data_IF_131672911514
#
_entry.id   IF_131672911514
#
_cell.length_a   1.000
_cell.length_b   1.000
_cell.length_c   1.000
_cell.angle_alpha   90.00
_cell.angle_beta   90.00
_cell.angle_gamma   90.00
#
_symmetry.space_group_name_H-M   'P 1'
#
loop_
_entity.id
_entity.type
_entity.pdbx_description
1 polymer ?
#
# COMPACT_ATOMS: atom_id res chain seq x y z
N UNK A 1 30.93 10.76 22.77
CA UNK A 1 30.13 9.47 23.90
C UNK A 1 28.91 10.28 24.24
N UNK A 2 27.92 9.54 23.71
CA UNK A 2 26.65 9.44 24.24
C UNK A 2 26.41 9.02 25.24
N UNK A 3 25.79 9.56 26.22
CA UNK A 3 25.37 8.82 27.44
C UNK A 3 23.91 9.26 27.92
N UNK A 4 22.77 7.82 27.78
CA UNK A 4 21.15 8.14 28.26
C UNK A 4 21.61 7.92 29.50
N UNK A 5 20.62 8.71 29.79
CA UNK A 5 20.26 8.60 31.48
C UNK A 5 18.79 8.16 31.31
N UNK A 6 18.23 7.03 31.89
CA UNK A 6 16.86 6.44 32.41
C UNK A 6 16.47 6.88 34.22
N UNK A 7 15.52 7.55 34.13
CA UNK A 7 15.07 6.95 35.76
C UNK A 7 14.11 6.22 35.91
N UNK A 8 14.52 5.82 36.93
CA UNK A 8 13.97 4.44 37.35
C UNK A 8 12.78 4.47 38.21
N UNK A 9 11.74 3.57 38.45
CA UNK A 9 10.00 4.09 39.72
C UNK A 9 10.79 4.24 40.86
N UNK A 10 11.94 3.75 41.45
CA UNK A 10 12.34 3.81 42.44
C UNK A 10 13.34 4.68 42.93
N UNK A 11 13.26 5.98 41.94
CA UNK A 11 14.12 7.13 41.56
C UNK A 11 15.66 7.27 41.46
N UNK A 12 16.39 5.97 41.32
CA UNK A 12 17.42 5.38 40.73
C UNK A 12 17.93 5.76 39.54
N UNK A 13 18.80 6.55 39.11
CA UNK A 13 19.41 6.43 37.56
C UNK A 13 20.20 5.60 37.22
N UNK A 14 19.56 5.26 35.88
CA UNK A 14 21.01 4.08 34.64
C UNK A 14 21.01 5.01 33.86
N UNK A 15 22.24 5.14 33.86
CA UNK A 15 23.60 5.43 32.65
C UNK A 15 23.58 4.06 31.90
N UNK A 16 23.12 4.34 30.33
CA UNK A 16 23.84 3.46 29.81
C UNK A 16 25.03 3.98 28.49
N UNK A 17 25.70 3.60 28.07
CA UNK A 17 26.79 4.12 27.70
C UNK A 17 28.03 3.00 27.24
N UNK A 18 28.25 2.50 25.86
CA UNK A 18 27.83 3.51 25.19
C UNK A 18 26.42 3.59 24.64
N UNK A 19 25.88 4.33 24.17
CA UNK A 19 24.52 4.76 23.77
C UNK A 19 24.69 5.46 22.09
N UNK A 20 23.91 4.48 21.35
CA UNK A 20 23.75 5.07 19.80
C UNK A 20 22.83 6.05 19.65
N UNK A 21 23.39 7.13 18.66
CA UNK A 21 22.39 7.92 18.36
C UNK A 21 20.67 7.39 18.31
N UNK A 22 20.45 6.13 17.74
CA UNK A 22 19.03 5.80 17.41
C UNK A 22 18.18 5.40 18.66
N UNK A 23 19.20 5.05 19.88
CA UNK A 23 18.90 4.17 20.76
C UNK A 23 18.35 5.55 21.81
N UNK A 24 18.96 6.55 21.87
CA UNK A 24 19.05 8.14 22.43
C UNK A 24 17.41 8.43 22.37
N UNK A 25 17.68 8.51 21.03
CA UNK A 25 16.51 9.20 19.91
C UNK A 25 15.06 8.46 20.41
N UNK A 26 15.31 7.24 20.27
CA UNK A 26 14.36 6.46 20.76
C UNK A 26 13.15 6.93 22.02
N UNK A 27 14.57 6.84 22.83
CA UNK A 27 13.71 7.05 24.31
C UNK A 27 13.66 8.12 24.78
N UNK A 28 13.65 9.01 24.16
CA UNK A 28 13.93 10.54 24.01
C UNK A 28 12.15 10.91 23.64
N UNK A 29 12.08 10.66 22.65
CA UNK A 29 10.64 10.69 21.88
C UNK A 29 9.81 9.76 22.98
N UNK A 30 10.00 8.47 23.33
CA UNK A 30 8.62 8.04 23.88
C UNK A 30 8.86 7.07 22.75
N UNK A 31 7.89 5.65 23.00
CA UNK A 31 7.38 4.73 22.11
C UNK A 31 7.31 5.57 20.92
N UNK A 32 6.36 6.49 21.15
CA UNK A 32 5.64 7.75 20.39
C UNK A 32 6.26 7.59 19.04
N UNK A 33 7.66 7.27 19.14
CA UNK A 33 8.32 7.49 17.79
C UNK A 33 9.45 6.42 16.78
N UNK A 34 9.12 5.41 17.19
CA UNK A 34 9.73 4.16 16.88
C UNK A 34 9.51 2.45 17.09
N UNK A 35 8.29 2.51 17.48
CA UNK A 35 7.26 1.08 17.48
C UNK A 35 6.10 1.16 16.07
N UNK A 36 6.14 0.82 15.32
CA UNK A 36 5.05 0.52 14.50
C UNK A 36 5.00 -0.81 14.93
N UNK A 37 2.99 -1.05 16.07
CA UNK A 37 2.94 -2.71 16.01
C UNK A 37 2.61 -3.51 14.84
N UNK A 38 2.75 -2.78 13.63
CA UNK A 38 2.93 -3.57 12.41
C UNK A 38 3.20 -2.78 11.31
N UNK A 39 3.72 -3.74 10.67
CA UNK A 39 4.68 -2.81 8.88
C UNK A 39 3.81 -3.71 8.13
N UNK A 40 3.29 -3.29 7.15
CA UNK A 40 2.76 -4.13 5.56
C UNK A 40 3.78 -3.38 4.48
N UNK A 41 4.25 -4.35 4.00
CA UNK A 41 4.99 -4.09 2.42
C UNK A 41 4.24 -4.70 1.93
N UNK A 42 4.26 -3.47 0.59
CA UNK A 42 3.95 -3.58 -0.53
C UNK A 42 4.49 -2.76 -2.06
N UNK A 43 3.63 -3.21 -3.00
CA UNK A 43 4.53 -3.42 -4.11
C UNK A 43 4.72 -1.54 -4.77
N UNK A 44 3.73 -0.58 -4.12
CA UNK A 44 4.79 0.65 -4.77
C UNK A 44 3.36 1.92 -4.04
N UNK A 45 3.72 2.57 -4.19
CA UNK A 45 3.01 3.87 -3.11
C UNK A 45 1.30 4.34 -4.04
N UNK A 46 1.01 3.53 -4.98
CA UNK A 46 -0.49 3.19 -5.23
C UNK A 46 -1.13 2.18 -4.55
N UNK A 47 -0.34 1.39 -4.62
CA UNK A 47 -1.04 -0.15 -3.24
C UNK A 47 -0.67 0.77 -1.68
N UNK A 48 0.32 1.53 -1.23
CA UNK A 48 -0.01 2.14 -0.23
C UNK A 48 -1.19 3.12 -0.29
N UNK A 49 -1.20 3.86 -0.82
CA UNK A 49 -2.72 4.49 -0.72
C UNK A 49 -3.79 4.29 -0.87
N UNK A 50 -4.37 3.22 -1.44
CA UNK A 50 -5.13 2.42 -1.54
C UNK A 50 -5.37 1.60 -0.22
N UNK A 51 -4.08 0.88 0.22
CA UNK A 51 -4.89 0.21 1.65
C UNK A 51 -5.49 1.08 2.73
N UNK A 52 -4.23 2.51 2.69
CA UNK A 52 -4.73 3.21 3.95
C UNK A 52 -6.16 4.00 3.87
N UNK A 53 -6.70 4.55 2.55
CA UNK A 53 -7.78 4.43 2.42
C UNK A 53 -8.57 3.11 2.95
N UNK A 54 -8.61 2.13 2.54
CA UNK A 54 -9.44 0.84 2.85
C UNK A 54 -9.63 1.01 4.29
N UNK A 55 -8.50 0.84 5.22
CA UNK A 55 -8.00 0.43 6.25
C UNK A 55 -9.17 1.96 7.20
N UNK A 56 -8.92 3.26 6.65
CA UNK A 56 -9.45 4.15 7.25
C UNK A 56 -11.23 3.84 6.88
N UNK A 57 -11.86 3.69 5.92
CA UNK A 57 -13.06 2.91 5.91
C UNK A 57 -13.98 1.95 6.67
N UNK A 58 -12.26 1.11 7.17
CA UNK A 58 -12.95 0.19 7.46
C UNK A 58 -12.62 0.01 8.75
N UNK A 59 -12.38 0.71 9.16
CA UNK A 59 -11.83 1.23 10.60
C UNK A 59 -10.78 0.47 11.06
N UNK A 60 -9.87 -0.31 10.06
CA UNK A 60 -9.04 -1.11 11.09
C UNK A 60 -7.85 -0.09 11.48
N UNK A 61 -7.38 -0.38 12.61
CA UNK A 61 -6.46 -0.23 13.28
C UNK A 61 -6.35 1.23 14.00
N UNK A 62 -7.41 1.53 14.56
CA UNK A 62 -7.49 2.86 15.27
C UNK A 62 -7.17 2.83 16.64
N UNK A 63 -6.40 2.41 17.17
CA UNK A 63 -5.56 1.88 18.09
C UNK A 63 -4.07 1.11 18.15
N UNK A 64 -3.88 0.95 17.13
CA UNK A 64 -2.28 0.77 16.43
C UNK A 64 -1.60 1.33 15.40
N UNK A 65 -0.66 1.49 15.79
CA UNK A 65 0.68 1.77 14.58
C UNK A 65 0.89 1.24 13.46
N UNK A 66 0.51 1.74 12.45
CA UNK A 66 0.60 0.41 11.19
C UNK A 66 1.77 1.42 9.97
N UNK A 67 2.91 0.82 9.64
CA UNK A 67 3.51 1.73 8.49
C UNK A 67 3.60 0.80 7.30
N UNK A 68 2.92 1.66 6.56
CA UNK A 68 3.18 0.99 5.49
C UNK A 68 4.28 1.24 4.39
N UNK A 69 4.72 0.46 3.94
CA UNK A 69 6.00 0.65 3.28
C UNK A 69 6.00 0.03 1.46
N UNK A 70 6.26 0.93 0.52
CA UNK A 70 6.70 0.31 -0.78
C UNK A 70 7.98 -0.07 -1.35
N UNK A 71 8.00 -1.19 -2.05
CA UNK A 71 9.10 -1.97 -2.24
C UNK A 71 9.95 -1.80 -3.46
N UNK A 72 9.09 -0.97 -4.52
CA UNK A 72 9.41 -1.17 -5.83
C UNK A 72 9.42 -2.48 -6.71
N UNK A 73 8.14 -3.23 -6.23
CA UNK A 73 7.46 -4.58 -6.94
C UNK A 73 7.39 -5.88 -5.94
N UNK A 74 6.95 -6.40 -6.56
CA UNK A 74 6.34 -7.59 -5.52
C UNK A 74 7.74 -8.41 -5.53
N UNK A 75 8.71 -9.24 -6.13
CA UNK A 75 9.64 -10.42 -5.61
C UNK A 75 10.24 -8.87 -5.22
N UNK A 76 10.41 -8.01 -4.87
CA UNK A 76 11.50 -7.40 -4.19
C UNK A 76 10.67 -7.26 -2.68
N UNK A 77 9.47 -7.08 -2.87
CA UNK A 77 8.40 -7.05 -1.24
C UNK A 77 8.57 -8.49 -0.89
N UNK A 78 8.26 -9.86 -1.60
CA UNK A 78 8.67 -10.93 -0.84
C UNK A 78 10.47 -11.46 -0.63
N UNK A 79 11.07 -10.70 -0.89
CA UNK A 79 12.47 -10.94 -0.65
C UNK A 79 13.05 -9.84 0.85
N UNK A 80 11.94 -8.84 0.90
CA UNK A 80 11.91 -7.80 1.96
C UNK A 80 11.88 -8.57 2.79
N UNK A 81 10.17 -9.15 3.07
CA UNK A 81 9.84 -9.40 4.37
C UNK A 81 10.76 -10.88 4.20
N UNK A 82 11.28 -11.79 3.68
CA UNK A 82 12.40 -12.64 4.15
C UNK A 82 13.37 -12.31 5.13
N UNK A 83 13.87 -10.76 4.19
CA UNK A 83 15.21 -10.71 5.27
C UNK A 83 14.76 -9.81 6.02
N UNK A 84 13.98 -9.23 6.17
CA UNK A 84 13.12 -8.53 7.47
C UNK A 84 12.94 -9.64 8.79
N UNK A 85 12.35 -10.41 8.68
CA UNK A 85 12.13 -11.46 8.88
C UNK A 85 13.40 -12.74 9.58
N UNK A 86 14.08 -13.31 8.68
CA UNK A 86 15.21 -14.38 9.07
C UNK A 86 16.32 -13.11 10.06
N UNK A 87 16.32 -11.81 9.44
CA UNK A 87 17.38 -11.61 10.01
C UNK A 87 17.06 -10.64 11.52
N UNK A 88 15.61 -10.69 11.46
CA UNK A 88 15.09 -10.41 13.23
C UNK A 88 15.45 -8.73 13.17
N UNK A 89 14.69 -8.00 11.78
CA UNK A 89 14.96 -6.72 11.77
C UNK A 89 14.01 -5.96 12.10
N UNK A 90 13.01 -6.12 12.81
CA UNK A 90 11.55 -5.62 13.06
C UNK A 90 12.23 -5.83 14.50
N UNK A 91 11.28 -4.92 15.30
CA UNK A 91 11.28 -4.78 17.17
C UNK A 91 10.65 -5.87 17.53
N UNK A 92 10.76 -6.00 18.70
CA UNK A 92 9.92 -7.32 19.32
C UNK A 92 8.67 -7.08 19.60
N UNK A 93 7.97 -7.72 18.66
CA UNK A 93 6.62 -7.65 19.01
C UNK A 93 5.72 -6.61 17.37
N UNK A 94 6.72 -5.98 16.67
CA UNK A 94 6.15 -5.85 15.62
C UNK A 94 5.61 -6.59 14.77
N UNK A 95 4.39 -6.37 13.86
CA UNK A 95 4.37 -7.79 13.30
C UNK A 95 4.33 -6.99 11.58
N UNK A 96 4.35 -8.52 10.56
CA UNK A 96 4.55 -8.14 9.24
C UNK A 96 3.67 -8.54 8.62
N UNK A 97 2.93 -7.84 7.64
CA UNK A 97 2.22 -8.09 6.25
C UNK A 97 2.63 -8.15 5.13
N UNK A 98 2.37 -9.00 4.04
CA UNK A 98 2.88 -8.51 3.05
C UNK A 98 1.68 -8.77 1.83
N UNK A 99 1.04 -7.39 1.53
CA UNK A 99 0.28 -7.19 0.33
C UNK A 99 0.46 -6.75 -1.12
N UNK A 100 0.43 -7.68 -2.00
CA UNK A 100 0.58 -7.56 -3.52
C UNK A 100 -0.26 -7.19 -4.10
N UNK A 101 -0.60 -7.15 -5.39
CA UNK A 101 -1.48 -6.44 -6.50
C UNK A 101 -1.94 -7.77 -6.87
N UNK A 102 -2.93 -7.58 -6.77
CA UNK A 102 -4.10 -9.07 -7.71
C UNK A 102 -3.41 -9.49 -8.81
N UNK A 103 -3.12 -9.19 -9.90
CA UNK A 103 -2.75 -9.47 -10.86
C UNK A 103 -1.46 -10.44 -11.23
N UNK A 104 -0.56 -10.36 -9.73
CA UNK A 104 0.32 -11.56 -9.83
C UNK A 104 -0.24 -12.54 -9.18
N UNK A 105 -1.28 -12.58 -8.40
CA UNK A 105 -1.82 -13.68 -7.35
C UNK A 105 -1.04 -14.89 -8.31
N UNK A 106 -0.74 -15.03 -9.59
CA UNK A 106 -1.21 -16.59 -10.88
C UNK A 106 0.34 -16.80 -10.34
N UNK A 107 1.84 -15.53 -10.34
CA UNK A 107 2.80 -15.92 -10.37
C UNK A 107 3.44 -16.31 -8.97
N UNK A 108 2.91 -16.02 -7.97
CA UNK A 108 3.86 -16.01 -6.29
C UNK A 108 3.85 -16.83 -6.74
N UNK A 109 2.97 -18.38 -6.68
CA UNK A 109 3.00 -19.83 -6.55
C UNK A 109 4.52 -20.50 -6.65
N UNK A 110 4.42 -20.32 -8.54
CA UNK A 110 5.79 -20.51 -9.25
C UNK A 110 7.23 -19.67 -8.52
N UNK A 111 7.07 -18.89 -8.26
CA UNK A 111 8.26 -17.99 -7.83
C UNK A 111 8.63 -18.61 -6.47
N UNK A 112 7.72 -18.59 -5.36
CA UNK A 112 7.66 -19.21 -4.21
C UNK A 112 8.23 -20.96 -4.58
N UNK A 113 7.72 -21.18 -5.20
CA UNK A 113 8.56 -23.06 -5.54
C UNK A 113 9.76 -22.99 -6.17
N UNK A 114 9.96 -22.08 -6.72
CA UNK A 114 11.40 -21.56 -7.38
C UNK A 114 12.58 -21.52 -6.51
N UNK A 115 11.96 -20.53 -5.54
CA UNK A 115 12.63 -19.82 -4.20
C UNK A 115 12.56 -20.54 -2.60
N UNK A 116 12.37 -21.54 -2.33
CA UNK A 116 12.10 -22.30 -1.28
C UNK A 116 12.08 -21.72 0.13
N UNK A 117 12.79 -20.92 -0.27
CA UNK A 117 13.75 -19.84 1.32
C UNK A 117 12.39 -19.19 1.76
N UNK A 118 11.64 -18.55 0.51
CA UNK A 118 10.62 -17.53 0.87
C UNK A 118 9.06 -18.63 1.13
N UNK A 119 8.95 -20.02 1.05
CA UNK A 119 7.74 -20.51 1.33
C UNK A 119 7.06 -20.11 2.86
N UNK A 120 7.96 -19.78 3.97
CA UNK A 120 7.21 -19.43 5.53
C UNK A 120 6.22 -17.57 5.38
N UNK A 121 6.57 -17.22 4.33
CA UNK A 121 5.83 -15.83 3.95
C UNK A 121 4.35 -16.16 3.48
N UNK A 122 3.70 -15.35 4.77
CA UNK A 122 1.72 -15.06 4.45
C UNK A 122 1.82 -14.07 3.18
N UNK A 123 1.16 -14.42 2.24
CA UNK A 123 0.91 -13.24 1.69
C UNK A 123 -0.62 -12.98 1.24
N UNK A 124 -1.25 -11.68 1.10
CA UNK A 124 -2.67 -11.52 0.55
C UNK A 124 -2.14 -10.34 -0.65
N UNK A 125 -3.76 -10.00 -1.56
CA UNK A 125 -3.69 -9.43 -2.30
C UNK A 125 -4.54 -8.40 -2.09
N UNK A 126 -4.25 -7.11 -2.79
CA UNK A 126 -5.11 -6.40 -2.85
C UNK A 126 -6.89 -6.89 -3.63
N UNK A 127 -7.69 -5.97 -3.63
CA UNK A 127 -8.86 -6.51 -3.70
C UNK A 127 -9.02 -6.13 -5.41
N UNK A 128 -8.03 -5.62 -5.90
CA UNK A 128 -7.67 -5.07 -7.76
C UNK A 128 -5.97 -5.45 -8.27
N UNK A 129 -6.15 -5.24 -9.17
CA UNK A 129 -4.96 -5.38 -9.80
C UNK A 129 -4.26 -4.32 -9.70
N UNK A 130 -3.13 -3.95 -10.40
CA UNK A 130 -2.68 -2.48 -9.92
C UNK A 130 -3.22 -1.47 -10.35
N UNK A 131 -3.57 -0.67 -9.69
CA UNK A 131 -4.50 1.14 -10.40
C UNK A 131 -4.62 1.19 -11.27
N UNK A 132 -3.36 1.33 -12.25
CA UNK A 132 -3.70 1.49 -13.66
C UNK A 132 -3.97 0.35 -14.71
N UNK A 133 -3.83 -1.05 -14.40
CA UNK A 133 -4.14 -1.72 -15.28
C UNK A 133 -5.45 -2.27 -14.74
N UNK A 134 -6.36 -1.51 -13.36
CA UNK A 134 -7.94 -1.93 -12.72
C UNK A 134 -8.22 -0.87 -13.94
N UNK A 135 -7.90 0.78 -13.94
CA UNK A 135 -8.41 1.60 -14.65
C UNK A 135 -8.38 1.56 -15.58
N UNK A 136 -7.39 1.34 -16.31
CA UNK A 136 -7.59 0.81 -17.87
C UNK A 136 -8.79 -0.02 -18.36
N UNK A 137 -8.80 -0.92 -17.70
CA UNK A 137 -9.29 -2.35 -18.08
C UNK A 137 -11.09 -1.97 -18.38
N UNK A 138 -11.61 -1.23 -17.02
CA UNK A 138 -12.76 -0.62 -16.65
C UNK A 138 -13.01 0.77 -17.55
N UNK A 139 -12.24 1.21 -17.95
CA UNK A 139 -13.14 3.03 -18.99
C UNK A 139 -12.31 2.46 -20.12
N UNK A 140 -11.16 1.53 -20.86
CA UNK A 140 -10.80 1.37 -21.83
C UNK A 140 -11.30 -0.14 -22.61
N UNK A 141 -10.97 -0.58 -21.97
CA UNK A 141 -11.54 -2.22 -22.46
C UNK A 141 -12.76 -2.84 -22.24
N UNK A 142 -13.19 -2.91 -21.26
CA UNK A 142 -14.83 -3.02 -21.08
C UNK A 142 -14.84 -1.79 -20.13
N UNK A 143 -15.76 -0.66 -21.06
CA UNK A 143 -16.23 0.11 -19.77
C UNK A 143 -17.55 -0.46 -18.79
N UNK A 144 -17.12 0.52 -17.77
CA UNK A 144 -17.90 0.04 -16.30
C UNK A 144 -18.57 1.74 -16.38
N UNK A 145 -19.66 1.89 -16.24
CA UNK A 145 -20.42 2.81 -16.26
C UNK A 145 -20.63 3.67 -14.93
N UNK A 146 -20.21 3.04 -13.78
CA UNK A 146 -20.79 3.50 -12.56
C UNK A 146 -18.90 4.03 -12.22
N UNK A 147 -18.37 3.18 -12.28
CA UNK A 147 -16.83 4.02 -12.49
C UNK A 147 -16.66 5.02 -13.24
N UNK A 148 -17.22 5.29 -14.43
CA UNK A 148 -16.81 6.21 -15.35
C UNK A 148 -17.41 7.48 -14.57
N UNK A 149 -18.44 7.19 -14.45
CA UNK A 149 -19.88 8.51 -14.10
C UNK A 149 -19.09 9.04 -12.50
N UNK A 150 -18.40 7.85 -12.09
CA UNK A 150 -18.06 8.31 -10.58
C UNK A 150 -16.84 9.67 -11.05
N UNK A 151 -15.73 9.15 -12.09
CA UNK A 151 -14.57 9.55 -12.00
C UNK A 151 -15.25 10.71 -13.18
N UNK A 152 -15.69 10.80 -14.00
CA UNK A 152 -16.14 12.16 -14.60
C UNK A 152 -17.16 13.67 -14.03
N UNK A 153 -17.89 12.32 -13.15
CA UNK A 153 -18.85 13.60 -12.07
C UNK A 153 -17.67 14.86 -11.36
N UNK A 154 -16.87 13.85 -11.17
CA UNK A 154 -15.43 14.46 -9.56
C UNK A 154 -14.43 14.72 -10.08
N UNK A 155 -13.81 14.39 -11.17
CA UNK A 155 -12.52 14.83 -11.43
C UNK A 155 -12.42 15.30 -13.53
N UNK A 156 -13.16 15.10 -13.62
CA UNK A 156 -13.39 15.56 -15.37
C UNK A 156 -14.28 16.65 -16.05
N UNK A 157 -14.79 17.58 -14.77
CA UNK A 157 -15.76 18.81 -14.70
C UNK A 157 -15.41 19.49 -16.40
N UNK A 158 -13.95 19.68 -16.52
CA UNK A 158 -13.72 20.86 -17.33
C UNK A 158 -13.40 20.10 -19.44
N UNK A 159 -13.09 18.92 -19.25
CA UNK A 159 -12.89 17.65 -20.19
C UNK A 159 -14.10 16.62 -20.09
N UNK A 160 -14.80 16.19 -20.61
CA UNK A 160 -15.80 15.04 -20.63
C UNK A 160 -14.64 13.85 -20.45
N UNK A 161 -14.57 13.09 -19.66
CA UNK A 161 -13.55 11.70 -19.27
C UNK A 161 -13.64 10.72 -20.84
N UNK A 162 -15.06 11.18 -21.62
CA UNK A 162 -15.43 10.29 -23.05
C UNK A 162 -14.20 10.71 -23.63
N UNK A 163 -13.89 11.92 -23.57
CA UNK A 163 -13.28 12.86 -24.71
C UNK A 163 -11.26 12.00 -24.50
N UNK A 164 -11.49 12.27 -23.56
CA UNK A 164 -9.99 11.79 -23.14
C UNK A 164 -9.71 10.68 -23.12
N UNK A 165 -10.40 9.83 -23.17
CA UNK A 165 -10.55 8.32 -23.70
C UNK A 165 -10.48 7.86 -25.12
N UNK A 166 -11.47 8.73 -26.01
CA UNK A 166 -11.11 8.72 -27.31
C UNK A 166 -9.61 9.39 -27.69
N UNK A 167 -8.94 10.57 -26.87
CA UNK A 167 -7.50 11.19 -27.77
C UNK A 167 -6.80 10.20 -27.07
N UNK A 168 -6.91 9.16 -25.78
CA UNK A 168 -5.47 7.91 -25.49
C UNK A 168 -6.15 7.28 -26.51
N UNK A 169 -6.93 6.66 -26.94
CA UNK A 169 -7.25 5.52 -27.88
C UNK A 169 -6.59 6.03 -29.31
N UNK A 170 -6.97 6.94 -29.79
CA UNK A 170 -6.15 7.64 -30.89
C UNK A 170 -4.59 8.12 -30.72
N UNK A 171 -4.05 8.08 -30.19
CA UNK A 171 -3.05 8.56 -29.85
C UNK A 171 -2.19 7.62 -29.40
N UNK A 172 -1.92 6.87 -28.60
CA UNK A 172 -1.58 5.68 -27.86
C UNK A 172 -2.08 4.30 -29.21
N UNK A 173 -0.26 4.46 -29.34
CA UNK A 173 -0.06 3.25 -30.54
C UNK A 173 0.69 2.06 -30.15
N UNK A 174 1.37 2.06 -28.60
CA UNK A 174 1.74 1.10 -28.59
C UNK A 174 0.85 0.21 -27.19
N UNK A 175 1.71 -1.13 -27.02
CA UNK A 175 1.02 -1.94 -26.38
C UNK A 175 1.19 -0.78 -24.74
N UNK A 176 0.06 -1.13 -24.07
CA UNK A 176 -0.56 -0.52 -22.66
C UNK A 176 -0.88 -1.80 -22.04
N UNK A 177 -0.57 -3.14 -22.03
CA UNK A 177 -1.24 -4.10 -21.14
C UNK A 177 -1.13 -3.94 -19.94
N UNK A 178 0.02 -2.73 -19.17
CA UNK A 178 0.30 -2.52 -17.32
C UNK A 178 -0.84 -1.12 -17.26
N UNK A 179 -1.68 -0.61 -18.26
CA UNK A 179 -2.26 0.32 -17.79
C UNK A 179 -1.58 1.43 -17.76
N UNK A 180 -0.40 2.19 -17.49
CA UNK A 180 0.42 2.87 -17.15
C UNK A 180 0.19 3.90 -18.01
N UNK A 181 0.42 3.70 -19.60
CA UNK A 181 0.21 4.57 -19.95
C UNK A 181 -1.04 5.65 -20.38
N UNK A 182 -2.04 4.76 -20.12
CA UNK A 182 -3.42 5.53 -19.65
C UNK A 182 -3.65 6.14 -18.57
N UNK A 183 -2.89 5.90 -17.11
CA UNK A 183 -2.94 6.38 -16.48
C UNK A 183 -2.17 7.46 -16.17
N UNK A 184 -0.50 7.71 -16.81
CA UNK A 184 -0.31 8.78 -16.80
C UNK A 184 -0.71 9.76 -18.15
N UNK A 185 -1.63 9.51 -18.78
CA UNK A 185 -2.35 10.10 -19.65
C UNK A 185 -3.91 11.01 -18.40
N UNK A 186 -4.64 10.20 -17.92
CA UNK A 186 -5.08 10.70 -16.72
C UNK A 186 -4.89 11.76 -16.15
N UNK A 187 -3.53 11.32 -15.23
CA UNK A 187 -2.42 12.05 -14.46
C UNK A 187 -2.88 13.84 -15.07
N UNK A 188 -2.27 13.88 -15.92
CA UNK A 188 -1.70 14.94 -16.80
C UNK A 188 -2.71 15.64 -17.30
N UNK A 189 -4.23 15.05 -17.48
CA UNK A 189 -5.89 16.20 -17.57
C UNK A 189 -5.61 16.87 -15.92
N UNK A 190 -6.04 16.01 -15.31
CA UNK A 190 -6.23 15.93 -13.74
C UNK A 190 -5.92 17.23 -13.55
N UNK A 191 -3.96 17.43 -13.30
CA UNK A 191 -3.32 18.22 -12.92
C UNK A 191 -3.60 19.78 -13.49
N UNK A 192 -4.25 19.95 -14.91
CA UNK A 192 -4.91 21.13 -15.34
C UNK A 192 -6.33 21.90 -14.15
N UNK A 193 -6.43 20.52 -13.57
CA UNK A 193 -7.25 21.02 -12.45
C UNK A 193 -7.08 21.08 -11.53
N UNK A 194 -6.23 21.54 -10.80
CA UNK A 194 -5.52 21.24 -9.78
C UNK A 194 -5.72 19.68 -8.76
N UNK A 195 -5.94 18.95 -9.44
CA UNK A 195 -6.13 17.35 -8.88
C UNK A 195 -4.77 16.99 -9.22
N UNK A 196 -4.74 15.89 -7.95
CA UNK A 196 -3.58 14.60 -7.90
C UNK A 196 -4.20 13.54 -8.18
N UNK A 197 -3.18 12.13 -8.12
CA UNK A 197 -3.69 10.68 -7.84
C UNK A 197 -4.20 10.36 -6.69
N UNK A 198 -4.09 10.84 -5.83
CA UNK A 198 -5.03 10.64 -4.28
C UNK A 198 -6.28 10.72 -4.65
N UNK A 199 -6.93 12.10 -5.55
CA UNK A 199 -8.31 12.35 -5.71
C UNK A 199 -8.42 11.06 -6.81
N UNK A 200 -8.23 10.42 -7.83
CA UNK A 200 -8.20 9.23 -8.57
C UNK A 200 -8.46 8.07 -7.72
N UNK A 201 -7.58 7.91 -6.42
CA UNK A 201 -7.50 6.73 -5.51
C UNK A 201 -8.83 6.61 -4.73
N UNK A 202 -8.83 7.94 -4.17
CA UNK A 202 -10.22 8.25 -3.45
C UNK A 202 -11.72 7.20 -4.29
N UNK A 203 -11.50 7.87 -5.34
CA UNK A 203 -12.95 7.23 -6.13
C UNK A 203 -13.13 6.59 -6.55
N UNK A 204 -11.70 5.52 -6.96
CA UNK A 204 -11.35 4.17 -6.93
C UNK A 204 -12.07 3.21 -5.84
N UNK A 205 -10.99 3.37 -4.58
CA UNK A 205 -11.64 3.41 -3.02
C UNK A 205 -12.77 3.08 -3.13
N UNK A 206 -13.76 4.22 -3.41
CA UNK A 206 -14.99 4.09 -3.07
C UNK A 206 -15.64 3.46 -3.95
N UNK A 207 -15.38 3.36 -5.23
CA UNK A 207 -15.83 2.57 -6.37
C UNK A 207 -16.08 0.74 -5.87
N UNK A 208 -14.92 0.95 -5.36
CA UNK A 208 -14.61 -0.98 -4.68
C UNK A 208 -14.66 -1.19 -3.63
N UNK A 209 -15.18 -0.67 -2.62
CA UNK A 209 -15.37 -1.01 -1.25
C UNK A 209 -17.59 -0.93 -1.62
N UNK A 210 -17.76 -0.67 -2.88
CA UNK A 210 -19.27 -1.13 -3.07
C UNK A 210 -19.62 -2.34 -3.94
N UNK A 211 -18.30 -2.10 -4.78
CA UNK A 211 -18.50 -3.17 -5.79
C UNK A 211 -17.31 -5.15 -5.83
N UNK A 212 -16.21 -4.52 -4.48
CA UNK A 212 -15.19 -5.64 -4.53
C UNK A 212 -15.85 -6.23 -3.04
N UNK A 213 -16.89 -6.28 -2.37
CA UNK A 213 -17.39 -6.13 -1.49
C UNK A 213 -16.08 -7.36 -0.35
N UNK A 214 -16.49 -8.62 -1.17
CA UNK A 214 -15.61 -9.88 -0.47
C UNK A 214 -14.36 -9.86 -0.59
N UNK A 215 -13.56 -9.17 -1.97
CA UNK A 215 -12.02 -9.29 -1.80
C UNK A 215 -11.97 -8.17 -0.58
N UNK A 216 -12.62 -6.69 -0.34
CA UNK A 216 -12.44 -5.79 0.82
C UNK A 216 -12.32 -6.88 1.83
N UNK A 217 -12.89 -7.48 2.28
CA UNK A 217 -13.39 -8.28 3.71
C UNK A 217 -12.27 -9.31 3.68
N UNK A 218 -11.74 -10.17 2.66
CA UNK A 218 -10.55 -11.04 2.30
C UNK A 218 -9.45 -9.90 3.07
N UNK A 219 -9.07 -8.60 2.52
CA UNK A 219 -8.05 -8.39 2.53
C UNK A 219 -7.85 -7.66 4.16
N UNK A 220 -9.02 -7.37 4.35
CA UNK A 220 -9.10 -6.65 6.22
C UNK A 220 -9.34 -7.69 7.30
N UNK A 221 -9.59 -8.82 6.80
CA UNK A 221 -9.41 -10.19 7.75
C UNK A 221 -8.14 -10.41 7.70
N UNK A 222 -7.38 -11.15 6.75
CA UNK A 222 -5.71 -10.80 6.75
C UNK A 222 -5.23 -9.74 7.60
N UNK A 223 -5.83 -8.19 7.52
CA UNK A 223 -4.76 -7.63 7.86
C UNK A 223 -5.36 -7.35 10.22
N UNK A 224 -6.74 -7.94 9.97
CA UNK A 224 -6.97 -7.66 11.50
C UNK A 224 -6.35 -9.20 12.21
N UNK A 225 -6.41 -9.90 11.64
CA UNK A 225 -5.34 -11.19 12.30
C UNK A 225 -4.67 -11.61 12.28
N UNK A 226 -3.53 -10.17 11.38
CA UNK A 226 -1.82 -10.19 11.65
C UNK A 226 -1.89 -9.07 12.44
N UNK A 227 -3.17 -8.40 13.29
CA UNK A 227 -2.92 -7.69 14.40
C UNK A 227 -2.89 -8.65 15.44
N UNK A 228 -3.43 -9.22 15.73
CA UNK A 228 -4.15 -10.22 16.45
C UNK A 228 -3.36 -11.52 17.00
N UNK A 229 -1.85 -11.74 15.85
CA UNK A 229 -0.81 -12.72 16.18
C UNK A 229 -0.11 -11.98 17.24
#
# INVERSE_FOLDING_TARGET
NIYYLTKMFDGSIVVTNPCYPAYATRNLYGDDGYGNDMVVLVEDDLAKLIIEKIMVSKNIARSIRIKILPTGGWTNTITMAYDVTSSNLLHRGTKLAVVLDRDIKGSVPEFISNHKQYSGIKIDFLPIASLEKYLKSHLVDKVDNQLFVMLDTYLFQKRPLNEIIREYVRTNTKDDSDGKAFYGFLLNEIKSMRKDREDIVDIVVRYILENEEEKINELSSYLVKKIDE
#
